data_IF_087373002003
#
_entry.id   IF_087373002003
#
_cell.length_a   1.000
_cell.length_b   1.000
_cell.length_c   1.000
_cell.angle_alpha   90.00
_cell.angle_beta   90.00
_cell.angle_gamma   90.00
#
_symmetry.space_group_name_H-M   'P 1'
#
loop_
_entity.id
_entity.type
_entity.pdbx_description
1 polymer ?
#
# COMPACT_ATOMS: atom_id res chain seq x y z
N UNK A 1 2.13 -26.37 23.06
CA UNK A 1 1.72 -26.64 21.41
C UNK A 1 3.58 -26.65 20.82
N UNK A 2 4.15 -27.11 20.69
CA UNK A 2 5.49 -27.06 20.08
C UNK A 2 5.18 -26.06 18.35
N UNK A 3 5.87 -25.04 18.62
CA UNK A 3 6.13 -24.39 17.31
C UNK A 3 6.13 -25.17 16.52
N UNK A 4 5.56 -25.29 15.42
CA UNK A 4 6.15 -25.39 14.13
C UNK A 4 6.92 -24.75 13.44
N UNK A 5 8.34 -25.09 13.28
CA UNK A 5 9.46 -24.53 12.85
C UNK A 5 9.11 -24.19 11.09
N UNK A 6 9.15 -23.36 11.42
CA UNK A 6 9.03 -22.41 9.96
C UNK A 6 7.98 -22.91 8.74
N UNK A 7 7.18 -22.82 8.64
CA UNK A 7 5.83 -22.73 7.52
C UNK A 7 6.48 -21.17 6.78
N UNK A 8 6.64 -21.69 5.50
CA UNK A 8 6.99 -20.28 4.69
C UNK A 8 5.53 -19.63 3.81
N UNK A 9 6.11 -18.89 3.38
CA UNK A 9 4.82 -17.73 3.17
C UNK A 9 5.53 -17.14 1.57
N UNK A 10 4.28 -17.58 0.80
CA UNK A 10 4.67 -16.96 -0.40
C UNK A 10 3.55 -16.50 -0.95
N UNK A 11 3.77 -15.37 -2.39
CA UNK A 11 2.97 -14.59 -2.74
C UNK A 11 2.75 -15.31 -4.62
N UNK A 12 0.96 -15.64 -4.50
CA UNK A 12 0.95 -16.39 -5.35
C UNK A 12 -0.25 -16.09 -6.55
N UNK A 13 -0.74 -14.28 -5.69
CA UNK A 13 -1.60 -14.06 -6.72
C UNK A 13 -1.38 -12.45 -6.20
N UNK A 14 -1.77 -11.34 -7.55
CA UNK A 14 -1.64 -9.68 -6.92
C UNK A 14 -2.80 -9.18 -7.77
N UNK A 15 -3.51 -8.07 -7.20
CA UNK A 15 -4.09 -7.34 -7.92
C UNK A 15 -4.28 -5.82 -7.09
N UNK A 16 -4.60 -4.87 -7.93
CA UNK A 16 -4.24 -3.65 -7.76
C UNK A 16 -5.57 -3.16 -8.63
N UNK A 17 -5.96 -1.71 -7.61
CA UNK A 17 -6.48 -0.27 -8.62
C UNK A 17 -5.88 0.84 -8.39
N UNK A 18 -5.23 1.60 -9.17
CA UNK A 18 -4.64 2.88 -9.30
C UNK A 18 -4.66 3.65 -9.80
N UNK A 19 -4.35 4.74 -9.43
CA UNK A 19 -4.35 6.33 -10.25
C UNK A 19 -3.47 5.79 -11.80
N UNK A 20 -2.66 4.82 -11.94
CA UNK A 20 -1.76 4.60 -12.84
C UNK A 20 -2.15 3.57 -13.72
N UNK A 21 -3.45 2.89 -13.53
CA UNK A 21 -4.01 1.54 -14.14
C UNK A 21 -4.50 0.60 -13.06
N UNK A 22 -5.60 0.36 -13.58
CA UNK A 22 -6.83 -0.65 -12.65
C UNK A 22 -6.58 -2.18 -12.93
N UNK A 23 -5.80 -2.76 -13.49
CA UNK A 23 -5.01 -3.96 -13.15
C UNK A 23 -3.60 -4.33 -13.52
N UNK A 24 -3.00 -4.98 -12.57
CA UNK A 24 -1.75 -5.12 -12.65
C UNK A 24 -0.87 -5.00 -14.13
N UNK A 25 -1.38 -5.29 -14.83
CA UNK A 25 -0.46 -5.58 -16.18
C UNK A 25 -0.45 -4.03 -16.34
N UNK A 26 -1.33 -3.33 -16.38
CA UNK A 26 -1.62 -1.46 -17.03
C UNK A 26 -0.60 -0.85 -15.53
N UNK A 27 -0.57 -0.83 -14.18
CA UNK A 27 -0.02 -0.41 -13.47
C UNK A 27 1.40 -0.36 -13.47
N UNK A 28 1.76 -1.64 -13.74
CA UNK A 28 3.40 -2.42 -14.10
C UNK A 28 4.37 -1.56 -15.14
N UNK A 29 3.44 -1.48 -16.03
CA UNK A 29 4.09 -0.67 -17.58
C UNK A 29 3.78 1.03 -16.98
N UNK A 30 3.03 0.99 -16.54
CA UNK A 30 2.69 2.60 -16.63
C UNK A 30 3.78 2.97 -15.62
N UNK A 31 3.88 2.46 -14.32
CA UNK A 31 5.15 2.54 -13.56
C UNK A 31 6.92 2.48 -13.93
N UNK A 32 6.87 1.72 -14.50
CA UNK A 32 8.41 1.43 -15.10
C UNK A 32 8.11 2.38 -16.25
N UNK A 33 7.76 2.97 -16.84
CA UNK A 33 7.35 3.83 -18.16
C UNK A 33 7.42 5.39 -17.53
N UNK A 34 7.67 5.24 -16.12
CA UNK A 34 7.52 6.73 -15.19
C UNK A 34 6.19 7.36 -15.62
N UNK A 35 4.92 7.23 -16.20
CA UNK A 35 3.82 7.87 -16.07
C UNK A 35 3.05 8.33 -14.74
N UNK A 36 3.10 9.53 -14.59
CA UNK A 36 1.99 9.95 -13.58
C UNK A 36 0.66 9.54 -13.82
N UNK A 37 0.25 9.47 -12.11
CA UNK A 37 -1.27 9.56 -12.53
C UNK A 37 -1.69 10.67 -11.65
N UNK A 38 -1.08 11.60 -11.38
CA UNK A 38 -1.27 12.79 -10.61
C UNK A 38 -2.08 14.02 -11.75
N UNK A 39 -3.29 14.19 -11.16
CA UNK A 39 -4.12 15.47 -12.52
C UNK A 39 -4.89 16.30 -11.54
N UNK A 40 -5.38 16.90 -12.06
CA UNK A 40 -6.60 17.74 -11.52
C UNK A 40 -7.78 17.16 -11.16
N UNK A 41 -8.46 17.64 -9.78
CA UNK A 41 -9.19 16.66 -9.13
C UNK A 41 -10.47 16.70 -9.95
N UNK A 42 -11.38 15.76 -10.21
CA UNK A 42 -12.40 15.76 -10.83
C UNK A 42 -13.52 15.47 -10.42
N UNK A 43 -13.54 15.03 -9.05
CA UNK A 43 -14.41 14.56 -8.19
C UNK A 43 -15.40 15.39 -7.19
N UNK A 44 -14.69 16.77 -7.65
CA UNK A 44 -15.81 17.66 -6.84
C UNK A 44 -14.56 19.28 -6.78
N UNK A 45 -15.26 20.41 -6.50
CA UNK A 45 -15.08 21.76 -6.77
C UNK A 45 -13.53 21.58 -5.70
N UNK A 46 -12.18 21.77 -6.35
CA UNK A 46 -11.37 21.95 -5.47
C UNK A 46 -11.18 23.08 -5.10
N UNK A 47 -11.45 24.02 -6.24
CA UNK A 47 -10.73 25.49 -6.32
C UNK A 47 -10.96 26.17 -4.74
N UNK A 48 -11.94 25.95 -4.08
CA UNK A 48 -11.65 26.46 -2.77
C UNK A 48 -10.68 26.26 -1.75
N UNK A 49 -10.02 25.26 -1.87
CA UNK A 49 -8.93 24.39 -1.30
C UNK A 49 -7.51 25.27 -2.42
N UNK A 50 -6.03 24.74 -0.83
CA UNK A 50 -4.82 24.99 -1.52
C UNK A 50 -4.27 24.10 -2.45
N UNK A 51 -4.64 22.66 -2.44
CA UNK A 51 -4.44 21.75 -3.35
C UNK A 51 -5.62 21.81 -4.11
N UNK A 52 -5.35 22.12 -5.61
CA UNK A 52 -6.32 20.86 -6.22
C UNK A 52 -6.14 19.82 -6.93
N UNK A 53 -5.14 18.89 -6.91
CA UNK A 53 -4.63 17.57 -7.87
C UNK A 53 -4.45 17.05 -6.78
N UNK A 54 -4.73 15.18 -7.40
CA UNK A 54 -4.28 14.35 -6.65
C UNK A 54 -4.20 12.85 -7.63
N UNK A 55 -3.93 12.29 -7.25
CA UNK A 55 -4.21 10.78 -7.65
C UNK A 55 -5.31 10.07 -7.85
N UNK A 56 -6.40 10.53 -8.45
CA UNK A 56 -7.55 9.98 -8.74
C UNK A 56 -7.44 8.41 -9.58
N UNK A 57 -8.57 7.14 -9.39
CA UNK A 57 -8.56 6.23 -10.19
C UNK A 57 -9.55 6.87 -11.01
N UNK A 58 -8.82 6.05 -12.51
CA UNK A 58 -9.94 6.38 -13.72
C UNK A 58 -10.49 5.38 -14.76
N UNK A 59 -11.35 5.61 -14.73
CA UNK A 59 -11.93 4.76 -15.97
C UNK A 59 -12.31 2.88 -15.45
N UNK A 60 -12.63 3.43 -13.48
CA UNK A 60 -12.49 2.15 -13.02
C UNK A 60 -14.21 1.78 -12.94
N UNK A 61 -14.42 0.65 -13.52
CA UNK A 61 -16.05 0.03 -13.30
C UNK A 61 -16.37 -1.04 -12.54
N UNK A 62 -16.38 -0.82 -11.21
CA UNK A 62 -16.61 -1.85 -10.29
C UNK A 62 -17.64 -2.78 -10.75
N UNK A 63 -18.72 -2.53 -12.05
CA UNK A 63 -19.45 -3.94 -12.46
C UNK A 63 -18.68 -5.04 -12.96
N UNK A 64 -17.15 -4.64 -13.11
CA UNK A 64 -16.48 -5.45 -13.77
C UNK A 64 -16.75 -6.52 -12.75
N UNK A 65 -16.34 -6.94 -11.19
CA UNK A 65 -16.35 -7.53 -10.39
C UNK A 65 -17.34 -8.14 -9.81
N UNK A 66 -18.53 -6.87 -9.35
CA UNK A 66 -19.56 -7.59 -8.27
C UNK A 66 -20.41 -6.52 -9.32
N UNK A 67 -21.91 -7.33 -8.79
CA UNK A 67 -23.32 -6.52 -9.22
C UNK A 67 -23.63 -4.90 -8.80
N UNK A 68 -24.12 -4.35 -9.74
CA UNK A 68 -24.40 -3.05 -9.26
C UNK A 68 -25.50 -3.15 -8.13
N UNK A 69 -26.02 -3.76 -7.98
CA UNK A 69 -26.72 -4.19 -6.59
C UNK A 69 -26.04 -3.88 -5.38
N UNK A 70 -25.39 -4.87 -5.60
CA UNK A 70 -24.02 -5.30 -4.21
C UNK A 70 -23.52 -4.10 -4.12
N UNK A 71 -22.52 -3.34 -5.55
CA UNK A 71 -22.20 -1.96 -5.16
C UNK A 71 -22.60 -0.89 -4.54
N UNK A 72 -24.19 -0.55 -4.84
CA UNK A 72 -24.86 0.29 -3.98
C UNK A 72 -24.42 -0.15 -2.45
N UNK A 73 -24.26 -0.73 -1.96
CA UNK A 73 -24.12 -0.77 -0.65
C UNK A 73 -22.62 -0.57 0.07
N UNK A 74 -21.71 -0.24 -0.79
CA UNK A 74 -20.20 -0.38 -0.59
C UNK A 74 -19.92 1.71 -0.68
N UNK A 75 -19.23 1.94 0.23
CA UNK A 75 -18.21 3.21 -0.19
C UNK A 75 -17.36 2.68 -1.09
N UNK A 76 -16.39 3.57 -2.17
CA UNK A 76 -15.86 3.18 -2.90
C UNK A 76 -14.17 2.52 -2.38
N UNK A 77 -14.00 3.13 -1.24
CA UNK A 77 -12.91 2.26 -0.64
C UNK A 77 -13.02 0.58 -0.97
N UNK A 78 -14.27 0.30 -0.43
CA UNK A 78 -14.61 -1.20 -0.50
C UNK A 78 -14.50 -1.57 -2.18
N UNK A 79 -15.09 -0.63 -2.71
CA UNK A 79 -15.04 -1.41 -4.14
C UNK A 79 -13.35 -1.19 -4.65
N UNK A 80 -12.46 -0.86 -4.44
CA UNK A 80 -11.51 -0.46 -4.74
C UNK A 80 -10.91 -2.52 -4.15
N UNK A 81 -10.66 -2.57 -2.70
CA UNK A 81 -10.38 -3.46 -2.30
C UNK A 81 -10.91 -4.33 -2.62
N UNK A 82 -12.03 -4.36 -2.98
CA UNK A 82 -13.12 -5.89 -3.55
C UNK A 82 -12.41 -6.11 -5.27
N UNK A 83 -12.04 -5.21 -5.49
CA UNK A 83 -11.81 -5.14 -7.49
C UNK A 83 -10.37 -6.28 -7.10
N UNK A 84 -9.28 -5.03 -6.53
CA UNK A 84 -8.15 -5.69 -5.94
C UNK A 84 -8.13 -7.26 -5.28
N UNK A 85 -8.96 -7.60 -4.80
CA UNK A 85 -8.62 -8.81 -3.91
C UNK A 85 -9.26 -10.02 -5.01
N UNK A 86 -10.32 -9.76 -5.67
CA UNK A 86 -10.83 -10.17 -6.79
C UNK A 86 -9.31 -10.52 -7.62
N UNK A 87 -9.17 -9.56 -8.23
CA UNK A 87 -7.96 -9.78 -9.45
C UNK A 87 -6.81 -10.87 -8.65
N UNK A 88 -6.39 -10.44 -7.41
CA UNK A 88 -5.37 -11.22 -6.52
C UNK A 88 -6.25 -12.87 -6.36
N UNK A 89 -7.45 -12.99 -5.98
CA UNK A 89 -7.70 -14.40 -5.98
C UNK A 89 -7.68 -14.93 -7.65
N UNK A 90 -8.31 -14.33 -8.50
CA UNK A 90 -7.97 -14.93 -10.02
C UNK A 90 -7.12 -15.29 -10.58
N UNK A 91 -5.54 -13.91 -10.52
CA UNK A 91 -4.46 -14.11 -10.49
C UNK A 91 -3.47 -15.90 -9.73
N UNK A 92 -4.03 -15.71 -8.52
CA UNK A 92 -3.48 -16.96 -8.01
C UNK A 92 -3.87 -18.43 -8.07
N UNK A 93 -5.47 -18.07 -8.70
CA UNK A 93 -5.64 -19.46 -9.78
C UNK A 93 -6.06 -20.62 -8.31
N UNK A 94 -6.47 -19.87 -7.00
CA UNK A 94 -7.20 -20.48 -5.79
C UNK A 94 -8.20 -20.87 -6.08
N UNK A 95 -8.80 -22.35 -5.75
CA UNK A 95 -9.96 -22.47 -5.45
C UNK A 95 -10.29 -23.26 -4.42
N UNK A 96 -11.62 -22.29 -4.02
CA UNK A 96 -12.01 -22.57 -2.43
C UNK A 96 -13.10 -23.88 -2.73
N UNK A 97 -12.82 -24.76 -2.05
CA UNK A 97 -13.87 -25.78 -1.24
C UNK A 97 -14.20 -25.82 0.08
N UNK A 98 -15.52 -26.56 0.40
CA UNK A 98 -15.76 -26.98 1.80
C UNK A 98 -14.06 -27.37 2.41
N UNK A 99 -13.37 -28.23 1.95
CA UNK A 99 -12.45 -29.11 2.76
C UNK A 99 -11.33 -27.43 3.32
N UNK A 100 -11.49 -26.43 2.27
CA UNK A 100 -10.41 -25.46 2.25
C UNK A 100 -10.58 -24.29 3.40
N UNK A 101 -11.85 -24.38 2.90
CA UNK A 101 -12.80 -22.71 3.21
C UNK A 101 -12.11 -22.23 4.81
N UNK A 102 -11.76 -23.03 5.75
CA UNK A 102 -11.59 -22.56 7.25
C UNK A 102 -10.42 -22.16 7.27
N UNK A 103 -9.20 -22.48 6.36
CA UNK A 103 -8.08 -22.62 6.18
C UNK A 103 -7.70 -21.24 5.27
N UNK A 104 -8.58 -20.51 4.85
CA UNK A 104 -8.76 -19.30 3.94
C UNK A 104 -8.87 -18.10 4.52
N UNK A 105 -8.12 -17.20 5.23
CA UNK A 105 -8.69 -15.61 5.55
C UNK A 105 -8.54 -14.88 4.66
N UNK A 106 -8.91 -13.41 5.42
CA UNK A 106 -8.49 -12.48 4.46
C UNK A 106 -8.47 -10.91 5.78
N UNK A 107 -7.35 -10.21 5.54
CA UNK A 107 -7.04 -8.87 6.23
C UNK A 107 -7.00 -8.08 5.25
N UNK A 108 -7.40 -7.48 4.88
CA UNK A 108 -7.86 -5.68 4.00
C UNK A 108 -7.95 -4.75 5.15
N UNK A 109 -6.95 -3.94 5.14
CA UNK A 109 -7.20 -2.53 6.36
C UNK A 109 -7.51 -1.50 5.09
N UNK A 110 -7.84 -0.41 5.56
CA UNK A 110 -8.24 1.43 4.94
C UNK A 110 -7.60 1.67 6.50
N UNK A 111 -6.95 3.59 5.92
CA UNK A 111 -6.62 4.27 6.86
C UNK A 111 -8.14 4.96 7.43
N UNK A 112 -9.07 5.23 6.97
CA UNK A 112 -9.83 6.31 6.99
C UNK A 112 -11.32 5.78 6.20
N UNK A 113 -11.32 4.75 5.79
CA UNK A 113 -12.65 3.90 5.59
C UNK A 113 -13.78 4.78 4.66
N UNK A 114 -15.05 4.83 4.88
CA UNK A 114 -15.99 5.17 4.33
C UNK A 114 -15.84 6.72 4.26
N UNK A 115 -14.78 7.60 4.42
CA UNK A 115 -14.87 8.94 4.56
C UNK A 115 -16.36 9.80 3.76
N UNK A 116 -15.97 9.75 1.94
CA UNK A 116 -16.77 10.04 1.50
C UNK A 116 -18.57 9.96 1.67
N UNK A 117 -18.73 8.51 1.90
CA UNK A 117 -19.79 8.31 1.77
C UNK A 117 -20.77 9.03 3.42
N UNK A 118 -19.42 8.93 4.71
CA UNK A 118 -20.08 9.46 5.67
C UNK A 118 -20.33 11.34 5.48
N UNK A 119 -19.34 12.05 4.43
CA UNK A 119 -19.80 13.07 4.31
C UNK A 119 -20.89 13.10 3.44
N UNK A 120 -21.00 12.49 2.46
CA UNK A 120 -22.31 12.72 2.02
C UNK A 120 -23.57 12.32 2.81
N UNK A 121 -23.70 11.14 3.39
CA UNK A 121 -25.00 11.06 4.07
C UNK A 121 -24.82 12.29 5.32
N UNK A 122 -24.17 12.51 5.81
CA UNK A 122 -24.33 13.77 7.02
C UNK A 122 -25.01 15.29 6.48
N UNK A 123 -24.70 15.15 5.23
CA UNK A 123 -25.08 16.44 4.54
C UNK A 123 -26.46 16.07 3.51
N UNK A 124 -26.42 14.95 3.74
CA UNK A 124 -27.94 14.56 3.31
C UNK A 124 -29.27 14.49 4.43
N UNK A 125 -28.13 14.17 5.68
CA UNK A 125 -29.33 13.75 7.02
C UNK A 125 -29.86 15.52 7.39
N UNK A 126 -28.97 16.70 6.92
CA UNK A 126 -28.75 18.22 7.36
C UNK A 126 -30.09 18.42 6.15
N UNK A 127 -30.11 18.37 5.06
CA UNK A 127 -31.03 18.64 4.14
C UNK A 127 -32.12 18.00 4.06
N UNK A 128 -32.37 16.96 4.94
CA UNK A 128 -33.77 15.98 4.46
C UNK A 128 -34.24 15.45 5.77
N UNK A 129 -33.60 15.35 6.76
CA UNK A 129 -33.81 14.57 8.26
C UNK A 129 -32.95 12.95 7.86
N UNK A 130 -33.58 12.38 9.14
CA UNK A 130 -32.92 11.05 9.52
C UNK A 130 -33.40 9.96 8.63
N UNK A 131 -34.94 9.95 8.16
CA UNK A 131 -35.17 9.49 7.15
C UNK A 131 -34.33 8.73 6.02
N UNK A 132 -33.34 10.04 5.55
CA UNK A 132 -32.88 9.54 4.21
C UNK A 132 -31.34 9.07 4.76
N UNK A 133 -30.99 8.49 6.13
CA UNK A 133 -29.74 7.72 6.18
C UNK A 133 -30.47 6.22 5.71
N UNK A 134 -29.12 5.58 5.14
CA UNK A 134 -29.21 4.22 4.88
C UNK A 134 -29.51 3.75 5.11
N UNK A 135 -30.22 2.33 5.45
CA UNK A 135 -30.15 1.06 6.87
C UNK A 135 -28.83 0.53 6.04
N UNK A 136 -27.91 0.73 5.27
CA UNK A 136 -26.52 -0.08 5.10
C UNK A 136 -25.46 0.66 5.38
N UNK A 137 -25.59 2.32 6.14
CA UNK A 137 -24.77 3.27 6.15
C UNK A 137 -23.46 2.61 7.17
N UNK A 138 -24.10 2.08 8.24
CA UNK A 138 -22.97 1.64 8.79
C UNK A 138 -22.06 -0.10 7.88
N UNK A 139 -22.57 -0.43 7.38
CA UNK A 139 -21.84 -1.52 6.67
C UNK A 139 -21.20 -1.09 5.11
N UNK A 140 -21.74 -0.04 5.01
CA UNK A 140 -21.11 0.44 3.69
C UNK A 140 -19.62 1.30 4.39
N UNK A 141 -19.52 1.60 5.47
CA UNK A 141 -18.43 2.73 6.03
C UNK A 141 -17.47 2.37 7.02
N UNK A 142 -17.90 1.28 7.31
CA UNK A 142 -16.77 0.60 8.67
C UNK A 142 -15.81 -0.32 7.82
N UNK A 143 -14.79 0.03 7.82
CA UNK A 143 -13.08 -0.91 7.62
C UNK A 143 -13.69 -2.04 7.20
N UNK A 144 -13.37 -3.08 7.92
CA UNK A 144 -13.60 -4.15 7.99
C UNK A 144 -14.39 -5.18 7.22
N UNK A 145 -15.42 -4.15 5.92
CA UNK A 145 -15.94 -4.88 5.29
C UNK A 145 -15.63 -5.47 3.76
N UNK A 146 -14.10 -4.41 3.84
CA UNK A 146 -13.49 -5.52 2.51
C UNK A 146 -13.18 -6.78 2.48
N UNK A 147 -13.14 -7.13 3.61
CA UNK A 147 -12.57 -8.53 4.08
C UNK A 147 -14.07 -9.08 4.24
N UNK A 148 -15.19 -8.64 5.07
CA UNK A 148 -16.23 -9.48 5.15
C UNK A 148 -16.50 -9.64 3.92
N UNK A 149 -16.65 -8.74 3.12
CA UNK A 149 -17.48 -8.73 1.31
C UNK A 149 -16.88 -9.49 0.57
N UNK A 150 -15.18 -9.60 0.61
CA UNK A 150 -14.98 -10.97 0.28
C UNK A 150 -14.92 -12.30 0.55
N UNK A 151 -15.14 -12.34 1.97
CA UNK A 151 -15.17 -13.50 3.11
C UNK A 151 -16.61 -14.37 1.81
N UNK A 152 -17.72 -13.28 2.01
CA UNK A 152 -19.21 -13.27 1.52
C UNK A 152 -19.18 -14.22 0.15
N UNK A 153 -18.05 -12.98 -0.51
CA UNK A 153 -18.13 -13.96 -1.86
C UNK A 153 -17.92 -15.04 -2.55
N UNK A 154 -16.74 -15.36 -1.69
CA UNK A 154 -16.03 -16.88 -2.35
C UNK A 154 -16.14 -17.71 -0.71
N UNK A 155 -16.53 -17.48 0.24
CA UNK A 155 -17.48 -18.64 0.92
C UNK A 155 -15.96 -18.96 2.26
N UNK A 156 -15.06 -17.55 2.66
CA UNK A 156 -13.64 -17.81 3.00
C UNK A 156 -13.88 -18.03 4.23
N UNK A 157 -13.79 -18.98 5.06
CA UNK A 157 -13.95 -19.25 6.91
C UNK A 157 -12.93 -19.11 7.33
N UNK A 158 -11.73 -18.67 7.07
CA UNK A 158 -10.63 -18.36 8.14
C UNK A 158 -10.61 -17.04 8.66
N UNK A 159 -9.49 -16.61 9.15
CA UNK A 159 -9.49 -15.22 10.10
C UNK A 159 -9.82 -14.26 9.03
N UNK A 160 -10.80 -13.17 9.86
CA UNK A 160 -11.02 -12.27 9.19
C UNK A 160 -11.03 -11.29 9.92
N UNK A 161 -10.43 -10.09 9.27
CA UNK A 161 -9.80 -8.76 10.12
C UNK A 161 -9.70 -7.69 8.96
N UNK A 162 -9.38 -6.66 9.87
CA UNK A 162 -9.23 -5.29 9.26
C UNK A 162 -7.90 -4.61 10.07
N UNK A 163 -6.50 -4.30 9.97
CA UNK A 163 -5.86 -3.56 10.33
C UNK A 163 -6.05 -2.26 9.79
N UNK A 164 -6.44 -1.27 11.12
CA UNK A 164 -6.12 0.62 11.04
C UNK A 164 -4.52 0.80 11.69
N UNK A 165 -3.82 1.40 10.66
CA UNK A 165 -2.52 1.89 11.41
C UNK A 165 -1.99 3.35 9.81
N UNK A 166 -3.17 3.83 10.13
CA UNK A 166 -2.85 4.91 9.33
C UNK A 166 -2.05 4.38 7.94
N UNK A 167 -1.08 5.10 6.98
CA UNK A 167 0.10 4.97 5.85
C UNK A 167 0.45 3.65 6.25
N UNK A 168 0.82 3.06 6.79
CA UNK A 168 1.52 1.73 7.25
C UNK A 168 0.35 0.46 7.29
N UNK A 169 -1.12 0.91 7.16
CA UNK A 169 -2.11 -0.23 7.44
C UNK A 169 -1.83 -1.58 5.98
N UNK A 170 -1.79 -1.18 4.77
CA UNK A 170 -1.25 -2.27 3.85
C UNK A 170 -0.42 -3.09 3.97
N UNK A 171 0.49 -2.52 4.82
CA UNK A 171 1.90 -3.39 4.89
C UNK A 171 1.96 -3.91 6.14
N UNK A 172 1.30 -3.83 7.29
CA UNK A 172 1.15 -4.17 8.68
C UNK A 172 -0.26 -5.38 8.34
N UNK A 173 -1.53 -4.97 7.57
CA UNK A 173 -2.14 -6.22 6.88
C UNK A 173 -1.51 -7.24 6.75
N UNK A 174 -0.36 -7.14 5.10
CA UNK A 174 0.23 -8.12 4.56
C UNK A 174 1.42 -9.18 6.00
N UNK A 175 2.00 -8.07 6.34
CA UNK A 175 2.94 -8.96 7.79
C UNK A 175 2.08 -9.60 8.69
N UNK A 176 1.00 -9.49 9.17
CA UNK A 176 0.31 -9.81 9.77
C UNK A 176 -0.57 -11.19 9.48
N UNK A 177 -0.80 -11.12 7.91
CA UNK A 177 -1.22 -12.13 7.32
C UNK A 177 -0.04 -13.08 7.44
N UNK A 178 0.95 -12.71 6.80
CA UNK A 178 2.12 -13.80 6.82
C UNK A 178 2.37 -14.76 7.81
N UNK A 179 2.37 -13.47 9.06
CA UNK A 179 2.41 -14.45 10.22
C UNK A 179 1.08 -15.35 11.16
N UNK A 180 0.17 -15.17 10.41
CA UNK A 180 -0.87 -15.89 11.21
C UNK A 180 -0.37 -17.39 10.33
N UNK A 181 -0.51 -17.20 8.83
CA UNK A 181 0.33 -18.85 8.02
C UNK A 181 1.53 -19.09 8.59
N UNK A 182 2.40 -18.27 8.98
CA UNK A 182 3.61 -18.86 9.65
C UNK A 182 3.80 -19.91 11.02
N UNK A 183 2.63 -19.03 11.73
CA UNK A 183 1.91 -20.12 12.97
C UNK A 183 1.33 -21.03 12.66
N UNK A 184 0.17 -20.85 11.46
CA UNK A 184 -0.89 -22.30 11.25
C UNK A 184 -1.79 -21.89 11.33
N UNK A 185 -2.60 -20.40 12.00
CA UNK A 185 -3.62 -19.74 11.79
C UNK A 185 -4.84 -20.25 10.35
N UNK A 186 -3.86 -20.09 9.71
CA UNK A 186 -4.70 -20.39 8.23
C UNK A 186 -3.54 -20.82 7.31
N UNK A 187 -3.71 -21.18 5.86
CA UNK A 187 -2.52 -21.78 5.26
C UNK A 187 -2.81 -20.67 3.68
N UNK A 188 -3.68 -19.84 4.08
CA UNK A 188 -3.71 -18.55 2.72
C UNK A 188 -4.49 -17.74 3.52
N UNK A 189 -3.83 -16.65 3.07
CA UNK A 189 -4.40 -15.21 3.30
C UNK A 189 -4.49 -14.31 2.26
N UNK A 190 -5.81 -13.61 2.38
CA UNK A 190 -5.83 -12.46 1.02
C UNK A 190 -5.72 -11.09 1.90
N UNK A 191 -4.24 -10.45 1.13
CA UNK A 191 -4.25 -9.31 2.20
C UNK A 191 -3.71 -8.23 1.51
N UNK A 192 -3.83 -6.81 2.58
CA UNK A 192 -3.65 -6.08 2.11
C UNK A 192 -4.21 -4.67 1.84
N UNK A 193 -4.40 -2.96 1.55
CA UNK A 193 -5.13 -1.98 1.80
C UNK A 193 -5.86 -1.64 0.91
N UNK A 194 -6.80 -0.69 0.92
CA UNK A 194 -7.41 0.46 0.27
C UNK A 194 -7.69 1.34 1.07
N UNK A 195 -8.04 2.32 -0.06
CA UNK A 195 -8.31 3.82 0.43
C UNK A 195 -9.19 4.58 -0.28
N UNK A 196 -10.07 5.27 -0.39
CA UNK A 196 -10.52 6.41 -1.20
C UNK A 196 -11.12 7.87 -0.29
N UNK A 197 -9.88 8.28 -0.13
CA UNK A 197 -10.20 9.93 0.67
C UNK A 197 -10.06 11.09 -0.24
N UNK A 198 -10.04 10.92 -1.28
CA UNK A 198 -9.99 11.93 -2.14
C UNK A 198 -11.61 12.42 -2.29
N UNK A 199 -11.96 13.17 -0.84
CA UNK A 199 -13.19 13.70 -1.03
C UNK A 199 -13.10 15.48 -0.43
N UNK A 200 -14.06 16.17 -0.17
CA UNK A 200 -13.78 18.09 0.73
C UNK A 200 -13.06 17.84 1.98
N UNK A 201 -13.60 16.64 2.88
CA UNK A 201 -12.47 16.18 4.26
C UNK A 201 -11.43 15.50 4.19
N UNK A 202 -11.15 14.81 3.32
CA UNK A 202 -9.70 14.39 3.22
C UNK A 202 -8.90 15.47 2.57
N UNK A 203 -9.01 15.78 1.38
CA UNK A 203 -8.22 16.74 0.88
C UNK A 203 -7.93 18.12 1.79
N UNK A 204 -8.76 18.44 2.64
CA UNK A 204 -9.59 19.51 3.57
C UNK A 204 -8.28 19.17 4.79
N UNK A 205 -8.74 18.14 5.07
CA UNK A 205 -7.48 17.98 6.47
C UNK A 205 -6.65 18.22 6.15
N UNK A 206 -6.20 17.39 5.25
CA UNK A 206 -4.48 17.30 4.81
C UNK A 206 -3.91 18.59 4.46
N UNK A 207 -4.81 19.47 3.93
CA UNK A 207 -4.24 20.80 3.15
C UNK A 207 -4.92 21.83 4.42
N UNK A 208 -5.18 21.51 5.28
CA UNK A 208 -5.34 22.82 6.86
C UNK A 208 -3.90 22.19 7.65
N UNK A 209 -3.55 20.90 7.72
CA UNK A 209 -2.47 20.50 8.21
C UNK A 209 -1.02 20.81 7.43
N UNK A 210 -1.39 21.70 6.57
CA UNK A 210 0.00 21.96 5.28
C UNK A 210 0.70 20.79 5.09
N UNK A 211 0.17 20.00 4.59
CA UNK A 211 1.30 18.35 4.49
C UNK A 211 0.89 17.68 3.19
N UNK A 212 0.39 18.91 2.54
CA UNK A 212 -0.01 18.69 0.84
C UNK A 212 0.97 19.53 -0.17
N UNK A 213 1.39 18.86 -1.06
CA UNK A 213 1.53 20.16 -2.43
C UNK A 213 0.94 21.39 -2.80
N UNK A 214 1.11 22.41 -3.03
CA UNK A 214 0.03 23.01 -3.83
C UNK A 214 1.12 23.98 -4.96
N UNK A 215 1.52 22.72 -5.45
CA UNK A 215 2.07 23.02 -7.02
C UNK A 215 0.34 22.75 -8.13
N UNK A 216 -0.05 23.47 -7.90
CA UNK A 216 -1.60 23.50 -8.84
C UNK A 216 -1.31 24.30 -10.29
N UNK A 217 -0.18 24.51 -10.67
CA UNK A 217 0.23 24.83 -12.10
C UNK A 217 0.49 23.61 -12.63
N UNK A 218 1.04 22.58 -11.76
CA UNK A 218 2.06 21.67 -12.46
C UNK A 218 1.95 20.53 -11.71
N UNK A 219 0.49 19.64 -12.06
CA UNK A 219 -0.17 18.29 -11.04
C UNK A 219 0.85 16.80 -11.00
N UNK A 220 1.50 16.95 -12.20
CA UNK A 220 2.30 15.75 -12.68
C UNK A 220 3.84 15.66 -12.15
N UNK A 221 4.14 17.08 -11.83
CA UNK A 221 5.50 17.28 -10.88
C UNK A 221 5.48 17.66 -9.66
N UNK A 222 4.41 17.44 -9.04
CA UNK A 222 3.98 17.73 -7.50
C UNK A 222 4.57 16.71 -6.81
N UNK A 223 4.30 15.36 -6.88
CA UNK A 223 5.26 14.30 -6.44
C UNK A 223 6.70 14.16 -6.70
N UNK A 224 7.61 14.66 -5.63
CA UNK A 224 9.10 14.68 -6.42
C UNK A 224 10.02 13.95 -4.87
N UNK A 225 9.46 13.18 -4.47
CA UNK A 225 10.54 12.62 -3.24
C UNK A 225 11.91 13.01 -3.20
N UNK A 226 12.61 13.33 -2.42
CA UNK A 226 14.01 13.75 -2.48
C UNK A 226 14.70 14.91 -3.61
N UNK A 227 13.52 15.33 -4.31
CA UNK A 227 13.97 16.69 -4.96
C UNK A 227 13.65 17.82 -3.79
N UNK A 228 14.92 18.74 -4.35
CA UNK A 228 15.15 20.05 -3.24
C UNK A 228 14.06 20.99 -3.40
N UNK A 229 13.36 21.33 -4.33
CA UNK A 229 11.64 21.41 -4.72
C UNK A 229 10.45 20.85 -4.15
N UNK A 230 10.45 19.57 -3.79
CA UNK A 230 9.56 19.35 -3.17
C UNK A 230 8.67 19.96 -1.68
N UNK A 231 7.47 20.02 -1.84
CA UNK A 231 6.68 20.80 -0.53
C UNK A 231 5.03 19.99 0.20
N UNK A 232 5.58 18.89 -0.01
CA UNK A 232 4.49 18.14 0.56
C UNK A 232 4.07 16.91 -0.37
N UNK A 233 3.32 15.84 0.65
CA UNK A 233 2.66 14.91 -0.28
C UNK A 233 1.42 14.96 -1.36
N UNK A 234 1.12 14.06 -2.54
CA UNK A 234 0.10 14.43 -3.05
C UNK A 234 -1.14 13.38 -2.74
N UNK A 235 -2.25 13.71 -2.50
CA UNK A 235 -3.26 12.66 -1.75
C UNK A 235 -3.37 11.30 -3.34
N UNK A 236 -3.94 10.47 -2.84
CA UNK A 236 -4.10 9.10 -4.18
C UNK A 236 -4.75 8.52 -3.49
N UNK A 237 -5.81 7.47 -4.30
CA UNK A 237 -6.51 6.52 -3.81
C UNK A 237 -6.26 5.48 -4.75
N UNK A 238 -6.79 3.98 -4.22
CA UNK A 238 -6.94 2.65 -4.94
C UNK A 238 -6.76 1.89 -3.76
N UNK A 239 -6.10 0.63 -4.25
CA UNK A 239 -5.51 -0.51 -3.77
C UNK A 239 -4.64 -1.21 -4.05
N UNK A 240 -3.87 -1.99 -3.32
CA UNK A 240 -3.39 -3.22 -3.23
C UNK A 240 -3.34 -4.77 -2.71
N UNK A 241 -3.67 -5.54 -3.21
CA UNK A 241 -4.06 -7.14 -2.26
C UNK A 241 -3.12 -8.24 -3.10
N UNK A 242 -2.53 -8.80 -2.01
CA UNK A 242 -1.71 -10.32 -2.55
C UNK A 242 -2.61 -11.24 -1.80
N UNK A 243 -2.74 -12.55 -2.80
CA UNK A 243 -2.19 -13.42 -1.62
C UNK A 243 -1.33 -14.24 -1.31
N UNK A 244 -1.59 -14.19 -0.39
CA UNK A 244 -0.45 -14.99 0.81
C UNK A 244 -0.43 -16.63 0.73
N UNK A 245 0.27 -17.26 0.71
CA UNK A 245 0.14 -18.61 0.96
C UNK A 245 0.95 -19.96 1.67
N UNK A 246 0.94 -20.78 2.38
CA UNK A 246 2.00 -21.32 2.85
C UNK A 246 2.65 -21.89 1.79
N UNK A 247 3.93 -22.53 1.63
CA UNK A 247 5.03 -22.80 0.51
C UNK A 247 4.39 -23.89 0.32
N UNK A 248 4.33 -24.96 0.64
CA UNK A 248 4.23 -26.30 0.32
C UNK A 248 2.70 -26.46 -0.02
N UNK A 249 1.49 -25.99 0.51
CA UNK A 249 0.08 -25.65 0.03
C UNK A 249 0.26 -25.24 -1.34
N UNK A 250 1.06 -24.38 -1.87
CA UNK A 250 1.20 -23.66 -2.70
C UNK A 250 1.90 -24.62 -3.69
N UNK A 251 3.22 -25.31 -3.66
CA UNK A 251 3.96 -26.51 -4.69
C UNK A 251 2.58 -27.24 -5.34
N UNK A 252 1.84 -27.81 -4.06
CA UNK A 252 1.24 -28.97 -3.84
C UNK A 252 0.11 -28.29 -4.75
N UNK A 253 -0.51 -27.51 -5.26
CA UNK A 253 -0.92 -27.60 -6.36
C UNK A 253 -0.79 -26.69 -7.46
N UNK A 254 0.92 -26.52 -7.57
CA UNK A 254 0.91 -26.18 -8.50
C UNK A 254 0.95 -24.49 -9.25
N UNK A 255 0.82 -23.78 -7.83
CA UNK A 255 0.77 -22.46 -7.62
C UNK A 255 2.09 -21.79 -8.38
N UNK A 256 1.52 -20.42 -9.29
CA UNK A 256 3.00 -19.76 -9.94
C UNK A 256 3.49 -19.03 -8.43
N UNK A 257 4.55 -18.97 -8.41
CA UNK A 257 5.55 -18.12 -6.77
C UNK A 257 6.14 -16.49 -7.57
N UNK A 258 5.40 -15.68 -7.14
CA UNK A 258 5.96 -14.31 -7.41
C UNK A 258 7.26 -13.88 -6.71
N UNK A 259 7.19 -14.41 -5.20
CA UNK A 259 8.35 -13.94 -4.26
C UNK A 259 7.67 -14.74 -3.20
N UNK A 260 8.69 -15.12 -1.98
CA UNK A 260 8.60 -15.35 -0.55
C UNK A 260 8.91 -13.94 -0.16
N UNK A 261 8.19 -14.33 1.00
CA UNK A 261 7.87 -13.17 2.31
C UNK A 261 8.72 -13.87 3.20
N UNK A 262 10.20 -12.66 3.52
CA UNK A 262 11.07 -13.71 4.09
C UNK A 262 11.26 -13.11 5.53
N UNK A 263 10.61 -11.43 5.61
CA UNK A 263 10.78 -10.87 7.34
C UNK A 263 9.81 -9.92 6.95
N UNK A 264 9.43 -9.51 8.65
CA UNK A 264 8.47 -8.50 9.26
C UNK A 264 8.61 -8.04 9.99
N UNK A 265 8.83 -6.18 10.00
CA UNK A 265 9.31 -6.00 11.20
C UNK A 265 8.29 -4.49 11.80
N UNK A 266 8.09 -4.41 12.82
CA UNK A 266 7.02 -3.14 13.33
C UNK A 266 8.22 -2.08 14.02
N UNK A 267 8.18 -1.06 14.47
CA UNK A 267 7.86 -0.83 15.50
C UNK A 267 7.62 0.72 15.91
N UNK A 268 7.17 1.75 16.68
CA UNK A 268 6.82 3.02 17.07
C UNK A 268 7.93 3.99 17.41
N UNK A 269 7.95 4.94 16.94
CA UNK A 269 8.88 6.65 17.44
C UNK A 269 8.87 6.89 18.35
N UNK A 270 6.88 6.67 19.17
CA UNK A 270 6.91 7.33 20.74
C UNK A 270 7.57 8.48 20.85
N UNK A 271 6.96 9.97 19.65
CA UNK A 271 7.24 11.18 19.34
C UNK A 271 6.55 11.96 19.15
N UNK A 272 6.05 11.94 18.10
CA UNK A 272 4.65 12.84 17.21
C UNK A 272 3.84 12.48 16.80
N UNK A 273 2.79 13.25 17.11
CA UNK A 273 1.80 12.10 15.97
C UNK A 273 1.99 12.31 14.55
N UNK A 274 2.90 13.34 13.88
CA UNK A 274 2.70 13.25 12.59
C UNK A 274 4.05 13.74 12.15
N UNK A 275 4.59 13.81 12.94
CA UNK A 275 6.57 13.78 12.57
C UNK A 275 7.10 12.62 12.84
N UNK A 276 7.94 12.45 11.84
CA UNK A 276 9.01 11.46 12.25
C UNK A 276 9.72 11.92 12.86
N UNK A 277 11.09 11.11 13.67
CA UNK A 277 12.09 11.24 14.28
C UNK A 277 13.13 11.66 12.91
N UNK A 278 13.83 13.12 13.37
CA UNK A 278 14.65 13.15 12.55
C UNK A 278 15.98 12.85 12.27
N UNK A 279 16.51 12.11 13.15
CA UNK A 279 17.40 11.06 13.11
C UNK A 279 16.90 9.88 12.62
N UNK A 280 15.37 9.20 11.52
CA UNK A 280 15.53 8.03 11.34
C UNK A 280 15.38 7.07 12.25
N UNK A 281 15.69 7.27 13.13
CA UNK A 281 15.95 6.02 14.29
C UNK A 281 14.70 5.16 14.01
N UNK A 282 13.51 5.76 14.11
CA UNK A 282 12.18 4.61 14.28
C UNK A 282 11.86 4.26 13.52
N UNK A 283 11.87 4.75 11.84
CA UNK A 283 12.09 3.20 10.60
C UNK A 283 12.82 2.62 10.52
N UNK A 284 14.23 2.82 10.85
CA UNK A 284 15.42 2.00 10.89
C UNK A 284 15.04 0.92 12.19
N UNK A 285 14.68 0.98 13.30
CA UNK A 285 14.15 -0.35 13.96
C UNK A 285 13.03 -0.95 13.33
N UNK A 286 12.28 -0.87 12.55
CA UNK A 286 10.93 -1.37 12.00
C UNK A 286 12.10 -2.52 10.77
N UNK A 287 13.25 -1.69 9.97
CA UNK A 287 14.05 -2.48 9.29
C UNK A 287 14.84 -3.48 9.92
N UNK A 288 15.52 -3.32 10.86
CA UNK A 288 16.57 -3.84 11.62
C UNK A 288 15.58 -5.15 12.20
N UNK A 289 14.02 -4.99 12.87
CA UNK A 289 13.44 -5.95 13.58
C UNK A 289 12.96 -6.94 11.88
N UNK A 290 12.67 -6.12 10.88
CA UNK A 290 12.30 -7.35 9.83
C UNK A 290 13.46 -7.95 8.98
N UNK A 291 14.78 -7.31 9.39
CA UNK A 291 16.16 -8.33 9.05
C UNK A 291 16.39 -9.18 10.26
N UNK A 292 16.28 -8.72 10.78
CA UNK A 292 16.40 -10.21 12.11
C UNK A 292 15.47 -11.25 11.84
N UNK A 293 13.95 -10.79 11.42
CA UNK A 293 13.33 -11.50 11.21
C UNK A 293 13.70 -12.92 10.46
N UNK A 294 14.48 -11.95 9.21
CA UNK A 294 14.42 -12.71 7.68
C UNK A 294 16.24 -13.73 8.14
N UNK A 295 16.70 -13.13 9.18
CA UNK A 295 17.94 -13.79 9.53
C UNK A 295 19.01 -13.52 7.99
N UNK A 296 18.69 -11.92 7.47
CA UNK A 296 19.62 -11.65 6.70
C UNK A 296 20.13 -10.52 7.49
N UNK A 297 21.25 -10.58 6.55
CA UNK A 297 22.60 -9.13 6.41
C UNK A 297 22.06 -7.82 5.98
N UNK A 298 22.37 -6.53 6.24
CA UNK A 298 21.82 -5.70 5.62
C UNK A 298 22.59 -5.59 4.19
N UNK A 299 23.57 -5.93 4.28
CA UNK A 299 24.59 -6.03 3.08
C UNK A 299 23.88 -7.14 1.54
N UNK A 300 22.79 -7.96 2.36
CA UNK A 300 22.05 -8.92 1.13
C UNK A 300 21.14 -8.22 0.29
N UNK A 301 20.77 -6.55 0.82
CA UNK A 301 19.29 -6.12 0.04
C UNK A 301 19.91 -5.25 -1.16
N UNK A 302 19.19 -5.89 -2.27
CA UNK A 302 19.55 -4.58 -3.25
C UNK A 302 18.83 -3.36 -3.52
N UNK A 303 17.17 -3.41 -3.47
CA UNK A 303 16.54 -2.92 -3.63
C UNK A 303 15.74 -2.81 -2.60
N UNK A 304 14.98 -0.86 -2.60
CA UNK A 304 14.12 -0.50 -1.80
C UNK A 304 12.94 0.44 -1.98
N UNK A 305 12.07 -0.43 -1.94
CA UNK A 305 10.77 0.48 -2.31
C UNK A 305 10.23 1.65 -0.75
N UNK A 306 10.43 3.06 -1.02
CA UNK A 306 10.79 3.63 0.61
C UNK A 306 8.49 4.17 0.54
N UNK A 307 9.06 4.73 1.91
CA UNK A 307 7.86 5.18 2.25
C UNK A 307 7.55 6.66 1.33
N UNK A 308 8.82 7.22 1.14
CA UNK A 308 9.12 8.78 -0.18
C UNK A 308 8.20 9.43 -0.07
N UNK A 309 7.55 9.94 0.72
CA UNK A 309 6.42 10.58 0.27
C UNK A 309 6.07 12.30 -0.58
N UNK A 310 7.95 12.52 -0.55
CA UNK A 310 7.45 13.97 -1.41
C UNK A 310 7.79 15.16 -0.08
N UNK A 311 7.76 15.13 1.62
CA UNK A 311 7.65 15.67 2.44
C UNK A 311 8.95 16.30 2.33
N UNK A 312 9.53 17.81 2.84
CA UNK A 312 10.48 18.29 3.13
C UNK A 312 11.10 17.39 4.33
N UNK A 313 10.21 17.24 5.62
CA UNK A 313 11.21 16.43 6.89
C UNK A 313 11.18 14.55 6.12
N UNK A 314 10.21 14.25 6.37
CA UNK A 314 10.03 12.87 5.91
C UNK A 314 10.96 12.38 5.10
N UNK A 315 11.14 12.88 4.13
CA UNK A 315 12.43 12.06 2.89
C UNK A 315 13.84 12.17 3.46
N UNK A 316 14.18 13.20 4.17
CA UNK A 316 15.53 13.08 4.97
C UNK A 316 15.62 12.00 6.04
N UNK A 317 14.66 12.17 6.77
CA UNK A 317 14.35 11.38 8.22
C UNK A 317 14.53 9.72 7.36
N UNK A 318 13.60 9.53 6.21
CA UNK A 318 14.25 8.10 5.91
C UNK A 318 15.45 7.93 5.20
N UNK A 319 16.17 8.66 4.50
CA UNK A 319 17.72 8.54 4.25
C UNK A 319 18.17 8.15 4.80
N UNK A 320 18.24 9.54 6.63
CA UNK A 320 18.65 8.85 7.91
C UNK A 320 18.66 7.88 8.48
N UNK A 321 17.47 7.10 8.38
CA UNK A 321 17.03 5.36 8.87
C UNK A 321 17.77 5.11 8.19
N UNK A 322 17.94 4.70 6.41
CA UNK A 322 18.30 4.04 5.70
C UNK A 322 19.66 4.07 5.76
N UNK A 323 20.60 4.78 5.59
CA UNK A 323 21.90 5.09 6.25
C UNK A 323 22.19 4.27 8.12
N UNK A 324 21.41 4.52 8.64
CA UNK A 324 21.46 4.00 10.22
C UNK A 324 21.44 2.37 9.86
N UNK A 325 20.89 1.91 9.17
CA UNK A 325 20.76 0.63 8.89
C UNK A 325 21.79 -0.05 8.17
N UNK A 326 21.40 0.42 6.72
CA UNK A 326 22.45 -0.25 5.98
C UNK A 326 23.76 -0.19 5.94
N UNK A 327 24.58 1.50 6.32
CA UNK A 327 25.35 1.67 6.72
C UNK A 327 26.02 2.09 5.41
N UNK A 328 27.34 1.91 4.83
CA UNK A 328 28.35 1.92 3.21
C UNK A 328 27.69 1.62 1.92
N UNK A 329 26.41 0.47 2.68
CA UNK A 329 25.69 -0.87 1.98
C UNK A 329 24.41 0.08 1.52
N UNK A 330 24.52 1.31 2.33
CA UNK A 330 23.27 2.42 1.38
C UNK A 330 23.49 3.05 0.16
N UNK A 331 24.91 2.90 -0.15
CA UNK A 331 25.48 3.92 -1.68
C UNK A 331 25.25 2.62 -2.46
N UNK A 332 25.10 1.57 -2.04
CA UNK A 332 25.23 -0.26 -3.48
C UNK A 332 23.50 -0.28 -3.97
N UNK A 333 22.80 0.05 -2.90
CA UNK A 333 21.42 -0.62 -3.17
C UNK A 333 20.52 1.09 -4.03
N UNK A 334 19.56 0.46 -4.29
CA UNK A 334 18.22 1.22 -5.27
C UNK A 334 17.40 1.84 -4.51
N UNK A 335 17.09 3.00 -3.75
CA UNK A 335 16.22 3.03 -3.48
C UNK A 335 15.30 3.83 -4.32
N UNK A 336 13.62 3.36 -4.30
CA UNK A 336 12.46 4.15 -5.15
C UNK A 336 11.55 4.67 -4.36
N UNK A 337 10.69 5.64 -4.66
CA UNK A 337 9.45 6.12 -4.27
C UNK A 337 8.34 5.63 -5.50
N UNK A 338 7.61 4.93 -5.72
CA UNK A 338 6.50 4.85 -6.68
C UNK A 338 5.77 6.14 -6.32
N UNK A 339 5.12 6.17 -5.05
CA UNK A 339 4.11 7.45 -4.87
C UNK A 339 4.84 9.13 -5.78
N UNK A 340 5.75 9.01 -6.23
CA UNK A 340 6.52 9.99 -7.57
C UNK A 340 5.01 10.12 -8.59
N UNK A 341 4.67 8.59 -8.75
CA UNK A 341 3.66 8.39 -10.05
C UNK A 341 2.01 8.01 -9.48
N UNK A 342 1.85 7.93 -8.07
CA UNK A 342 0.69 7.20 -7.75
C UNK A 342 -0.20 8.21 -6.71
N UNK A 343 1.04 9.20 -6.24
CA UNK A 343 0.24 9.80 -5.43
C UNK A 343 0.36 8.97 -3.83
N UNK A 344 0.13 9.46 -2.76
CA UNK A 344 -0.03 8.90 -1.40
C UNK A 344 -1.31 8.29 -1.06
N UNK A 345 -1.31 6.87 -1.16
CA UNK A 345 -2.64 6.29 -1.06
C UNK A 345 -3.23 6.30 0.20
N UNK A 346 -2.27 6.88 1.44
CA UNK A 346 -2.52 6.50 2.62
C UNK A 346 -2.60 5.21 3.40
N UNK A 347 -3.61 4.26 3.70
CA UNK A 347 -3.52 2.57 4.18
C UNK A 347 -3.84 2.02 2.87
N UNK A 348 -4.35 2.39 1.67
CA UNK A 348 -4.24 1.71 0.60
C UNK A 348 -2.44 1.13 0.14
N UNK A 349 -1.86 2.63 0.49
CA UNK A 349 -0.01 2.57 -0.05
C UNK A 349 0.65 1.55 -0.19
N UNK A 350 0.73 1.27 1.14
CA UNK A 350 1.18 0.10 1.49
C UNK A 350 1.11 -1.48 1.04
N UNK A 351 -0.42 -1.49 0.62
CA UNK A 351 -0.74 -2.49 -0.44
C UNK A 351 -0.37 -2.62 -1.50
N UNK A 352 -0.42 -1.49 -2.21
CA UNK A 352 0.27 -1.05 -3.75
C UNK A 352 1.57 -1.25 -3.72
N UNK A 353 2.17 -0.32 -2.80
CA UNK A 353 3.67 -0.36 -3.20
C UNK A 353 4.30 -1.76 -2.83
N UNK A 354 3.73 -2.77 -1.97
CA UNK A 354 4.43 -3.88 -1.96
C UNK A 354 4.09 -4.86 -2.77
N UNK A 355 2.80 -4.94 -3.72
CA UNK A 355 2.63 -5.39 -5.18
C UNK A 355 3.52 -5.43 -5.88
N UNK A 356 4.32 -3.70 -6.26
CA UNK A 356 5.30 -3.24 -7.34
C UNK A 356 6.84 -3.92 -6.55
N UNK A 357 6.83 -3.96 -5.04
CA UNK A 357 8.00 -4.31 -4.76
C UNK A 357 7.96 -5.82 -5.34
N UNK A 358 6.98 -6.39 -5.41
CA UNK A 358 6.95 -8.46 -5.37
C UNK A 358 7.20 -8.05 -6.92
N UNK A 359 6.52 -6.86 -8.05
CA UNK A 359 6.63 -6.97 -9.31
C UNK A 359 8.13 -6.61 -9.58
N UNK A 360 8.71 -5.76 -9.01
CA UNK A 360 10.40 -5.32 -9.29
C UNK A 360 10.73 -6.53 -9.29
N UNK A 361 11.29 -7.53 -7.55
CA UNK A 361 11.80 -8.61 -7.90
C UNK A 361 11.56 -9.62 -8.65
N UNK A 362 10.02 -9.86 -9.08
CA UNK A 362 9.91 -10.67 -10.27
C UNK A 362 10.32 -10.61 -10.98
N UNK A 363 10.28 -9.28 -12.31
CA UNK A 363 10.84 -8.76 -13.34
C UNK A 363 12.40 -7.93 -12.74
N UNK A 364 12.83 -8.30 -12.10
CA UNK A 364 14.28 -7.65 -12.02
C UNK A 364 14.77 -6.20 -12.53
N UNK A 365 13.59 -5.47 -12.29
CA UNK A 365 13.54 -4.17 -12.73
C UNK A 365 13.07 -3.31 -11.55
N UNK A 366 13.94 -2.27 -11.28
CA UNK A 366 13.45 -0.93 -10.74
C UNK A 366 12.66 0.19 -11.00
N UNK A 367 11.44 0.01 -10.94
CA UNK A 367 10.47 1.39 -11.41
C UNK A 367 11.84 2.75 -10.99
N UNK A 368 11.39 4.01 -11.94
CA UNK A 368 11.92 5.40 -11.60
C UNK A 368 11.21 5.82 -10.22
N UNK A 369 12.17 6.58 -9.37
CA UNK A 369 11.72 7.71 -8.76
C UNK A 369 11.19 9.02 -10.00
N UNK A 370 10.29 9.52 -10.25
CA UNK A 370 10.07 10.41 -11.15
C UNK A 370 10.01 11.94 -10.26
N UNK A 371 10.60 12.90 -11.74
CA UNK A 371 10.61 14.21 -10.86
C UNK A 371 11.58 15.04 -9.95
N UNK A 372 12.49 13.92 -10.04
CA UNK A 372 13.90 14.47 -9.64
C UNK A 372 14.74 15.06 -10.55
N UNK A 373 14.79 16.28 -10.71
CA UNK A 373 15.27 17.57 -11.29
C UNK A 373 16.75 18.24 -10.48
N UNK A 374 16.97 18.34 -9.65
CA UNK A 374 17.58 18.76 -8.54
C UNK A 374 17.64 17.97 -6.81
N UNK A 375 18.09 16.69 -7.23
CA UNK A 375 18.46 15.91 -5.80
C UNK A 375 18.89 16.96 -4.91
N UNK A 376 17.99 16.53 -3.92
CA UNK A 376 18.46 17.37 -2.28
C UNK A 376 19.79 16.88 -1.82
N UNK A 377 20.44 17.33 -1.79
CA UNK A 377 21.78 17.42 -1.59
C UNK A 377 21.80 16.42 0.37
N UNK A 378 21.14 16.33 0.81
CA UNK A 378 20.80 16.04 2.05
C UNK A 378 20.51 14.33 1.53
N UNK A 379 20.28 14.21 1.07
CA UNK A 379 19.60 12.83 0.19
C UNK A 379 20.37 12.26 -0.80
N UNK A 380 21.47 11.89 -0.33
CA UNK A 380 22.98 11.05 -0.88
C UNK A 380 22.75 9.85 -1.38
N UNK A 381 21.44 9.17 -2.08
CA UNK A 381 21.57 7.74 -2.15
C UNK A 381 20.72 7.54 -3.88
N UNK A 382 20.60 6.66 -4.20
CA UNK A 382 20.48 6.34 -5.74
C UNK A 382 18.87 5.96 -5.42
N UNK A 383 18.12 6.84 -6.36
CA UNK A 383 16.94 6.37 -6.34
C UNK A 383 15.67 6.61 -7.35
N UNK A 384 17.20 5.85 -8.71
CA UNK A 384 17.10 5.42 -9.30
C UNK A 384 16.00 7.15 -10.18
N UNK A 385 16.53 7.98 -10.28
CA UNK A 385 16.05 9.02 -10.84
C UNK A 385 15.41 8.83 -12.50
N UNK A 386 14.31 9.35 -12.54
CA UNK A 386 13.38 9.25 -13.67
C UNK A 386 13.20 8.32 -14.67
N UNK A 387 14.22 7.64 -14.71
CA UNK A 387 14.32 6.20 -15.97
C UNK A 387 14.27 4.80 -14.93
N UNK A 388 13.57 3.92 -14.68
CA UNK A 388 12.84 2.57 -14.33
C UNK A 388 14.65 1.48 -14.91
N UNK A 389 15.37 1.34 -14.10
CA UNK A 389 16.66 0.32 -14.53
C UNK A 389 16.58 -1.53 -14.36
N UNK A 390 17.00 -1.77 -15.27
CA UNK A 390 16.72 -3.46 -15.19
C UNK A 390 18.44 -3.60 -13.58
N UNK A 391 17.86 -4.76 -12.58
CA UNK A 391 19.01 -4.80 -11.66
C UNK A 391 18.62 -5.98 -11.01
N UNK A 392 19.86 -6.90 -10.85
CA UNK A 392 19.46 -8.01 -9.82
C UNK A 392 18.90 -7.59 -8.91
N UNK A 393 18.14 -8.11 -8.57
CA UNK A 393 17.17 -8.05 -6.96
C UNK A 393 16.93 -9.64 -6.19
N UNK A 394 17.62 -9.70 -5.47
CA UNK A 394 17.51 -11.14 -4.51
C UNK A 394 16.86 -11.12 -3.48
N UNK A 395 16.60 -9.94 -2.97
CA UNK A 395 16.23 -9.32 -1.65
C UNK A 395 15.85 -7.94 -2.00
N UNK A 396 14.08 -7.41 -1.54
CA UNK A 396 13.68 -6.61 -2.03
C UNK A 396 13.18 -5.94 -1.02
N UNK A 397 13.16 -4.88 0.10
CA UNK A 397 12.56 -4.36 1.18
C UNK A 397 11.60 -2.95 0.79
N UNK A 398 10.36 -3.26 1.21
CA UNK A 398 9.49 -2.27 1.68
C UNK A 398 9.32 -1.99 2.58
N UNK A 399 9.17 -0.50 2.98
CA UNK A 399 9.01 0.49 4.60
C UNK A 399 7.59 1.36 4.21
N UNK A 400 6.86 1.51 5.18
CA UNK A 400 5.44 2.23 5.03
C UNK A 400 6.01 2.54 6.44
N UNK A 401 5.48 4.12 6.67
CA UNK A 401 5.75 4.88 8.05
C UNK A 401 4.31 5.34 7.65
N UNK A 402 3.47 5.99 9.28
CA UNK A 402 2.45 6.38 9.53
C UNK A 402 2.58 7.40 10.61
N UNK A 403 0.82 8.15 10.51
CA UNK A 403 0.79 9.42 11.63
C UNK A 403 0.85 8.11 12.84
N UNK A 404 0.91 8.69 13.82
CA UNK A 404 0.63 7.70 15.12
C UNK A 404 2.22 7.78 15.38
N UNK A 405 3.14 7.83 15.02
CA UNK A 405 4.55 7.24 14.31
C UNK A 405 4.53 5.42 14.38
N UNK A 406 3.91 5.50 14.09
CA UNK A 406 3.76 3.43 13.21
C UNK A 406 4.61 3.31 11.94
N UNK A 407 5.69 2.03 12.32
CA UNK A 407 6.18 1.90 11.41
C UNK A 407 6.01 0.55 10.74
N UNK A 408 6.64 0.13 9.65
CA UNK A 408 6.70 -1.45 8.96
C UNK A 408 7.30 -1.40 8.54
N UNK A 409 7.71 -2.76 8.18
CA UNK A 409 9.00 -3.06 7.00
C UNK A 409 8.55 -4.83 6.24
N UNK A 410 8.27 -4.91 5.26
CA UNK A 410 9.01 -5.98 4.73
C UNK A 410 9.92 -6.44 3.67
N UNK A 411 10.27 -7.61 4.00
CA UNK A 411 11.23 -8.26 3.17
C UNK A 411 10.92 -9.29 1.96
N UNK A 412 10.56 -9.20 0.91
CA UNK A 412 10.55 -9.72 -0.26
C UNK A 412 11.93 -10.83 -0.62
N UNK A 413 12.16 -12.05 -1.52
CA UNK A 413 13.00 -12.60 -1.72
C UNK A 413 12.79 -13.53 -2.88
N UNK A 414 13.34 -13.93 -3.41
CA UNK A 414 13.09 -15.38 -4.55
C UNK A 414 12.83 -16.17 -4.01
N UNK A 415 11.57 -17.42 -4.27
CA UNK A 415 11.58 -18.69 -3.23
C UNK A 415 12.15 -19.47 -4.06
N UNK A 416 13.13 -20.28 -3.35
CA UNK A 416 14.14 -21.16 -4.02
C UNK A 416 13.69 -22.50 -3.16
#
# INVERSE_FOLDING_TARGET
LSRSKNRRVVVTGLGCVSPVGNTIAEAWSAITEGKSGIATITKFDALPFTTHFAGEVKGFNIEEYISGKEARHMDTFIHYGMAAGIQAMQDSGLEVTEENAERIGVIIGSGIGGLPLIEETKSEYEKRGPRRISPFFVPASIINMISGNLSIKYGLKGPNLAIVTACTTGLHSIGAAARMIEYGDADVMIAGGAESTVSPLGLGGFASARALSTRNDDPATASRPWDTDRDGFVLGEGAGVMVLEEYEHAVARGAKIYAEVHGFGMSADAYHMTSPLEDGSGGSKSVIAALNNAGLNPDQIQYLNAHGTSTPQGDVAEVMGIKRTFGEHAKHMVVNSTKSMTGHLLGGAGGLEAVFTVLALHHQVSPPTINIFNQDPACDLDFCANTARDMKIDYAVKNSFGFGGTNGTLIFGKAK
#
